data_IF_129443148109
#
_entry.id   IF_129443148109
#
_cell.length_a   1.000
_cell.length_b   1.000
_cell.length_c   1.000
_cell.angle_alpha   90.00
_cell.angle_beta   90.00
_cell.angle_gamma   90.00
#
_symmetry.space_group_name_H-M   'P 1'
#
loop_
_entity.id
_entity.type
_entity.pdbx_description
1 polymer ?
#
# COMPACT_ATOMS: atom_id res chain seq x y z
N UNK A 1 3.47 15.56 13.60
CA UNK A 1 2.57 14.44 13.41
C UNK A 1 2.69 13.24 12.44
N UNK A 2 3.51 12.77 12.19
CA UNK A 2 4.03 11.88 11.27
C UNK A 2 2.91 11.53 9.89
N UNK A 3 3.05 12.00 9.02
CA UNK A 3 2.63 11.39 7.65
C UNK A 3 2.50 10.10 7.18
N UNK A 4 2.02 9.62 7.77
CA UNK A 4 1.43 7.68 7.58
C UNK A 4 0.11 7.75 6.93
N UNK A 5 -0.01 7.55 6.02
CA UNK A 5 -1.36 7.70 5.16
C UNK A 5 -2.07 6.33 5.50
N UNK A 6 -3.40 6.57 5.65
CA UNK A 6 -4.79 6.12 6.21
C UNK A 6 -4.65 4.37 6.38
N UNK A 7 -4.29 3.72 5.33
CA UNK A 7 -3.76 2.63 5.04
C UNK A 7 -2.70 2.07 6.13
N UNK A 8 -1.73 2.95 6.01
CA UNK A 8 0.00 2.13 7.54
C UNK A 8 -1.03 2.41 8.05
N UNK A 9 -1.53 3.20 8.63
CA UNK A 9 -2.16 3.68 10.23
C UNK A 9 -3.20 2.34 10.60
N UNK A 10 -3.93 1.85 9.53
CA UNK A 10 -4.93 0.89 10.01
C UNK A 10 -3.98 -0.33 10.41
N UNK A 11 -3.22 -0.65 9.28
CA UNK A 11 -1.94 -2.33 9.84
C UNK A 11 -1.45 -1.91 11.14
N UNK A 12 -0.79 -0.67 11.57
CA UNK A 12 -0.11 -0.84 12.87
C UNK A 12 -1.37 -0.74 13.59
N UNK A 13 -2.45 -0.60 13.53
CA UNK A 13 -3.19 -0.93 14.29
C UNK A 13 -4.26 -2.28 14.82
N UNK A 14 -3.99 -2.76 13.24
CA UNK A 14 -4.53 -3.96 13.47
C UNK A 14 -2.98 -5.20 13.89
N UNK A 15 -2.25 -5.27 13.42
CA UNK A 15 -1.00 -5.75 14.24
C UNK A 15 -1.03 -5.67 16.33
N UNK A 16 -1.35 -4.27 16.39
CA UNK A 16 -1.58 -4.02 17.74
C UNK A 16 -2.70 -4.28 18.52
N UNK A 17 -3.54 -4.97 17.98
CA UNK A 17 -4.64 -5.63 18.22
C UNK A 17 -4.43 -6.65 18.45
N UNK A 18 -3.78 -7.58 17.03
CA UNK A 18 -3.20 -8.93 17.03
C UNK A 18 -2.32 -10.05 18.09
N UNK A 19 -1.23 -8.48 18.64
CA UNK A 19 -0.80 -9.17 19.43
C UNK A 19 -1.19 -8.15 21.22
N UNK A 20 -2.09 -7.95 21.24
CA UNK A 20 -1.98 -7.02 22.34
C UNK A 20 -1.64 -6.10 23.01
N UNK A 21 -0.72 -5.31 22.26
CA UNK A 21 0.17 -4.23 22.09
C UNK A 21 -0.39 -2.75 22.16
N UNK A 22 0.59 -1.51 22.13
CA UNK A 22 -0.04 -0.43 22.04
C UNK A 22 0.27 0.00 20.85
N UNK A 23 -0.11 0.61 20.07
CA UNK A 23 0.47 0.82 18.52
C UNK A 23 1.60 1.83 18.29
N UNK A 24 2.24 2.33 19.49
CA UNK A 24 3.73 3.25 19.54
C UNK A 24 4.89 1.79 19.73
N UNK A 25 4.74 0.74 20.59
CA UNK A 25 5.33 -0.59 20.14
C UNK A 25 5.27 -1.32 19.16
N UNK A 26 4.53 -1.31 18.37
CA UNK A 26 4.35 -2.32 16.73
C UNK A 26 5.42 -1.34 15.88
N UNK A 27 5.11 0.23 16.11
CA UNK A 27 5.47 1.01 15.01
C UNK A 27 6.85 1.40 15.49
N UNK A 28 7.34 1.05 16.65
CA UNK A 28 9.10 0.94 17.14
C UNK A 28 9.64 -0.42 16.40
N UNK A 29 9.14 -1.06 16.67
CA UNK A 29 9.57 -2.47 15.71
C UNK A 29 9.34 -3.30 14.92
N UNK A 30 8.07 -3.28 13.99
CA UNK A 30 7.92 -3.51 13.11
C UNK A 30 8.39 -2.45 12.01
N UNK A 31 8.84 -2.90 10.87
CA UNK A 31 9.23 -2.29 9.76
C UNK A 31 7.77 -2.01 8.86
N UNK A 32 8.23 -0.86 8.06
CA UNK A 32 6.67 -0.28 7.43
C UNK A 32 5.85 -1.40 6.61
N UNK A 33 4.36 -1.31 6.82
CA UNK A 33 3.69 -2.75 6.63
C UNK A 33 3.34 -2.52 5.43
N UNK A 34 3.51 -1.75 4.88
CA UNK A 34 3.41 -1.50 3.16
C UNK A 34 4.35 -1.74 2.24
N UNK A 35 5.51 -1.66 2.92
CA UNK A 35 7.12 -2.35 2.11
C UNK A 35 7.16 -3.64 2.10
N UNK A 36 6.75 -4.55 3.98
CA UNK A 36 7.10 -5.51 4.05
C UNK A 36 6.50 -6.57 3.06
N UNK A 37 5.41 -6.30 2.48
CA UNK A 37 4.41 -7.27 1.59
C UNK A 37 3.77 -8.43 2.27
N UNK A 38 3.48 -8.49 3.83
CA UNK A 38 3.25 -9.43 4.63
C UNK A 38 1.68 -9.28 4.54
N UNK A 39 1.20 -8.54 4.38
CA UNK A 39 -0.57 -8.41 4.60
C UNK A 39 -0.77 -8.53 3.39
N UNK A 40 -2.22 -9.48 3.84
CA UNK A 40 -3.33 -9.16 2.70
C UNK A 40 -4.74 -8.98 3.20
N UNK A 41 -5.45 -8.10 3.05
CA UNK A 41 -6.81 -7.47 3.22
C UNK A 41 -7.54 -8.07 2.73
N UNK A 42 -7.93 -8.95 4.05
CA UNK A 42 -9.41 -9.25 3.73
C UNK A 42 -10.63 -8.76 3.51
N UNK A 43 -11.70 -9.24 3.37
CA UNK A 43 -13.43 -8.26 3.57
C UNK A 43 -13.59 -7.63 4.99
N UNK A 44 -13.08 -8.41 5.78
CA UNK A 44 -13.41 -7.40 7.22
C UNK A 44 -12.88 -6.80 7.77
N UNK A 45 -11.27 -6.79 6.89
CA UNK A 45 -10.61 -5.47 7.04
C UNK A 45 -10.50 -4.20 6.06
N UNK A 46 -11.25 -4.69 4.60
CA UNK A 46 -12.27 -4.04 3.48
C UNK A 46 -13.06 -3.37 4.53
N UNK A 47 -13.91 -3.55 5.23
CA UNK A 47 -15.13 -2.86 5.64
C UNK A 47 -14.83 -1.98 6.94
N UNK A 48 -13.50 -2.42 8.05
CA UNK A 48 -13.12 -1.56 8.70
C UNK A 48 -12.32 -0.53 8.02
N UNK A 49 -11.76 -0.48 7.02
CA UNK A 49 -10.87 0.51 6.39
C UNK A 49 -11.63 1.37 5.54
N UNK A 50 -13.07 0.90 4.95
CA UNK A 50 -14.18 2.16 4.95
C UNK A 50 -14.73 2.95 5.92
N UNK A 51 -15.01 1.84 6.85
CA UNK A 51 -15.97 2.65 7.81
C UNK A 51 -15.23 3.21 8.88
N UNK A 52 -14.03 3.20 8.93
CA UNK A 52 -13.05 3.98 9.77
C UNK A 52 -12.53 5.15 9.30
N UNK A 53 -11.93 4.69 8.22
CA UNK A 53 -10.85 5.48 7.39
C UNK A 53 -11.15 6.23 6.18
N UNK A 54 -12.43 5.71 5.73
CA UNK A 54 -12.79 6.15 4.28
C UNK A 54 -12.45 5.98 3.39
N UNK A 55 -11.66 5.14 3.31
CA UNK A 55 -10.72 3.87 2.34
C UNK A 55 -11.29 2.99 1.91
N UNK A 56 -11.43 2.73 0.25
CA UNK A 56 -11.73 1.79 -0.18
C UNK A 56 -10.83 1.76 -1.41
N UNK A 57 -11.14 0.10 -2.10
CA UNK A 57 -9.90 -0.19 -2.83
C UNK A 57 -11.11 -0.31 -3.96
N UNK A 58 -10.17 -1.10 -5.61
CA UNK A 58 -10.89 -1.61 -6.75
C UNK A 58 -10.71 -2.77 -6.34
N UNK A 59 -11.78 -3.86 -6.90
CA UNK A 59 -11.14 -5.14 -7.21
C UNK A 59 -11.66 -5.24 -8.67
N UNK A 60 -10.41 -6.23 -8.96
CA UNK A 60 -10.21 -6.12 -10.65
C UNK A 60 -9.90 -7.68 -11.07
N UNK A 61 -11.12 -8.47 -11.52
CA UNK A 61 -10.50 -9.24 -12.17
C UNK A 61 -10.10 -9.79 -13.22
N UNK A 62 -9.15 -9.84 -13.20
CA UNK A 62 -7.93 -10.56 -14.57
C UNK A 62 -8.06 -11.40 -15.31
N UNK A 63 -8.67 -11.33 -16.57
CA UNK A 63 -8.98 -12.50 -17.33
C UNK A 63 -7.79 -12.63 -18.20
N UNK A 64 -7.51 -14.00 -18.92
CA UNK A 64 -6.42 -14.31 -19.90
C UNK A 64 -6.29 -13.25 -21.12
N UNK A 65 -4.92 -12.53 -21.13
CA UNK A 65 -4.82 -11.73 -22.26
C UNK A 65 -4.88 -10.24 -22.07
N UNK A 66 -5.55 -10.36 -20.94
CA UNK A 66 -5.92 -8.52 -20.62
C UNK A 66 -4.64 -7.89 -19.63
N UNK A 67 -4.29 -6.80 -19.92
CA UNK A 67 -3.25 -6.15 -19.07
C UNK A 67 -4.17 -5.88 -18.31
N UNK A 68 -3.45 -5.42 -17.18
CA UNK A 68 -3.91 -4.79 -15.53
C UNK A 68 -3.10 -3.60 -15.80
N UNK A 69 -3.40 -2.07 -15.85
CA UNK A 69 -2.19 -1.13 -15.05
C UNK A 69 -2.78 -0.91 -14.17
N UNK A 70 -1.27 -0.92 -13.35
CA UNK A 70 -1.57 -0.03 -11.91
C UNK A 70 -0.56 1.10 -12.04
N UNK A 71 -1.35 2.28 -11.27
CA UNK A 71 -0.31 3.61 -11.22
C UNK A 71 0.52 3.40 -10.44
N UNK A 72 1.95 4.18 -10.46
CA UNK A 72 3.12 3.99 -9.64
C UNK A 72 2.56 4.55 -8.91
N UNK A 73 2.98 3.95 -7.55
CA UNK A 73 3.25 4.01 -5.91
C UNK A 73 1.95 3.91 -5.40
N UNK A 74 0.76 2.83 -6.32
CA UNK A 74 -0.66 2.07 -5.59
C UNK A 74 0.00 1.19 -5.14
N UNK A 75 -0.45 1.03 -3.68
CA UNK A 75 -0.40 -0.40 -3.09
C UNK A 75 -1.67 -1.25 -4.01
N UNK A 76 -1.31 -2.55 -3.78
CA UNK A 76 -2.27 -3.62 -4.46
C UNK A 76 -1.71 -4.99 -3.90
N UNK A 77 -2.97 -5.72 -3.90
CA UNK A 77 -2.78 -7.53 -3.52
C UNK A 77 -3.34 -8.33 -4.86
N UNK A 78 -2.85 -9.00 -5.00
CA UNK A 78 -3.06 -10.36 -5.97
C UNK A 78 -3.32 -11.68 -5.61
N UNK A 79 -4.53 -12.68 -6.04
CA UNK A 79 -5.05 -13.48 -5.43
C UNK A 79 -5.36 -14.11 -6.65
N UNK A 80 -4.65 -15.68 -6.68
CA UNK A 80 -5.18 -16.34 -8.04
C UNK A 80 -5.87 -17.52 -7.86
N UNK A 81 -7.36 -16.88 -8.24
CA UNK A 81 -8.55 -17.84 -8.47
C UNK A 81 -7.84 -19.32 -9.25
N UNK A 82 -7.04 -19.07 -10.17
CA UNK A 82 -6.41 -20.57 -10.54
C UNK A 82 -4.79 -20.62 -11.13
N UNK A 83 -4.43 -21.81 -12.02
CA UNK A 83 -3.10 -21.64 -12.25
C UNK A 83 -2.51 -20.43 -13.02
N UNK A 84 -2.24 -19.23 -12.67
CA UNK A 84 -1.55 -18.62 -13.69
C UNK A 84 -0.26 -17.67 -13.93
N UNK A 85 0.40 -17.84 -15.21
CA UNK A 85 1.65 -16.86 -15.70
C UNK A 85 1.31 -15.54 -15.43
N UNK A 86 1.70 -14.31 -14.57
CA UNK A 86 2.05 -13.67 -15.06
C UNK A 86 3.28 -12.60 -15.37
N UNK A 87 3.08 -11.49 -16.24
CA UNK A 87 4.37 -10.86 -16.86
C UNK A 87 3.89 -9.52 -16.59
N UNK A 88 5.17 -8.70 -15.84
CA UNK A 88 4.99 -7.39 -15.69
C UNK A 88 6.06 -6.71 -16.54
N UNK A 89 6.01 -5.35 -17.46
CA UNK A 89 6.70 -4.78 -18.43
C UNK A 89 6.82 -3.19 -17.79
N UNK A 90 8.07 -3.08 -17.59
CA UNK A 90 7.96 -1.39 -17.23
C UNK A 90 7.94 0.01 -18.31
N UNK A 91 6.72 -0.23 -18.35
CA UNK A 91 6.46 0.62 -19.69
C UNK A 91 6.43 2.08 -19.20
N UNK A 92 7.15 2.56 -18.00
CA UNK A 92 6.55 3.83 -17.70
C UNK A 92 7.96 4.05 -16.42
N UNK A 93 9.03 3.70 -16.51
CA UNK A 93 9.93 3.70 -15.42
C UNK A 93 10.89 4.86 -15.92
N UNK A 94 10.71 5.58 -16.89
CA UNK A 94 11.32 7.06 -17.01
C UNK A 94 10.42 7.88 -16.56
N UNK A 95 8.81 7.38 -16.46
CA UNK A 95 7.96 8.64 -15.65
C UNK A 95 7.99 8.36 -14.03
N UNK A 96 8.06 7.12 -13.93
CA UNK A 96 8.49 6.36 -12.47
C UNK A 96 9.67 7.51 -11.45
N UNK A 97 10.92 7.39 -12.45
CA UNK A 97 12.08 7.84 -12.29
C UNK A 97 11.91 9.68 -12.05
N UNK A 98 11.36 9.99 -12.80
CA UNK A 98 10.98 11.42 -12.88
C UNK A 98 10.22 12.24 -11.64
N UNK A 99 8.69 10.67 -11.20
CA UNK A 99 8.12 11.06 -10.04
C UNK A 99 8.63 11.15 -8.91
N UNK A 100 9.82 10.27 -8.64
CA UNK A 100 10.24 10.13 -7.81
C UNK A 100 11.33 11.32 -7.40
N UNK A 101 11.96 12.02 -8.89
CA UNK A 101 12.74 12.87 -8.21
C UNK A 101 12.05 14.07 -7.80
N UNK A 102 10.78 14.45 -8.28
CA UNK A 102 9.88 15.53 -8.35
C UNK A 102 9.00 15.62 -6.78
N UNK A 103 9.19 13.89 -5.91
CA UNK A 103 8.57 14.27 -5.09
C UNK A 103 9.82 14.38 -3.62
N UNK A 104 10.79 14.05 -4.06
CA UNK A 104 12.47 14.06 -3.05
C UNK A 104 12.41 15.68 -3.45
N UNK A 105 12.02 16.49 -4.24
CA UNK A 105 12.56 17.77 -4.52
C UNK A 105 11.72 18.55 -3.59
N UNK A 106 10.36 18.25 -3.49
CA UNK A 106 8.98 18.75 -3.01
C UNK A 106 9.32 18.52 -1.55
N UNK A 107 9.73 17.42 -0.90
CA UNK A 107 9.93 17.08 0.27
C UNK A 107 11.22 18.18 0.76
N UNK A 108 12.29 18.51 -0.15
CA UNK A 108 13.72 19.12 0.31
C UNK A 108 13.23 20.53 0.42
N UNK A 109 12.55 21.19 -0.17
CA UNK A 109 11.61 22.36 -0.49
C UNK A 109 10.76 22.86 0.62
N UNK A 110 9.84 21.41 1.16
CA UNK A 110 8.70 21.83 2.24
C UNK A 110 9.90 21.89 3.77
N UNK A 111 10.81 21.15 3.51
CA UNK A 111 11.71 21.44 4.85
C UNK A 111 12.86 22.79 5.06
N UNK A 112 12.86 23.72 4.09
CA UNK A 112 13.32 24.43 4.28
C UNK A 112 12.31 25.78 5.43
N UNK A 113 13.71 26.05 6.24
CA UNK A 113 13.05 26.78 7.29
C UNK A 113 12.44 28.30 6.82
#
# INVERSE_FOLDING_TARGET
MGGGGTLQQFLYGHEAKSFNKIVEDIRATMDDPLHITQFFINEKMQKDLQSVYGVTGWEVEQKPGVAVMIPAYTTHQVCNLSNHSKVATPQLINRCIKLDEEFQEQIHEQAKP
#
